data_IF_015640247183
#
_entry.id   IF_015640247183
#
_cell.length_a   1.000
_cell.length_b   1.000
_cell.length_c   1.000
_cell.angle_alpha   90.00
_cell.angle_beta   90.00
_cell.angle_gamma   90.00
#
_symmetry.space_group_name_H-M   'P 1'
#
loop_
_entity.id
_entity.type
_entity.pdbx_description
1 polymer ?
#
# COMPACT_ATOMS: atom_id res chain seq x y z
N UNK A 1 6.52 -13.13 -7.73
CA UNK A 1 5.64 -13.46 -6.83
C UNK A 1 4.01 -13.64 -7.40
N UNK A 2 3.68 -14.98 -7.85
CA UNK A 2 2.63 -15.28 -9.08
C UNK A 2 1.77 -15.23 -8.41
N UNK A 3 0.89 -14.74 -7.25
CA UNK A 3 -0.22 -15.35 -6.03
C UNK A 3 -1.18 -13.94 -6.59
N UNK A 4 -0.92 -12.88 -7.00
CA UNK A 4 -1.86 -11.59 -6.89
C UNK A 4 -3.04 -11.84 -8.00
N UNK A 5 -2.28 -12.30 -9.23
CA UNK A 5 -3.70 -12.63 -9.72
C UNK A 5 -4.71 -13.43 -10.07
N UNK A 6 -4.15 -14.59 -9.29
CA UNK A 6 -5.26 -15.49 -8.65
C UNK A 6 -6.52 -14.90 -8.04
N UNK A 7 -6.16 -14.27 -6.85
CA UNK A 7 -6.99 -14.46 -6.21
C UNK A 7 -7.96 -12.80 -6.65
N UNK A 8 -7.16 -11.46 -6.97
CA UNK A 8 -8.01 -11.09 -7.53
C UNK A 8 -8.81 -11.18 -8.98
N UNK A 9 -9.09 -12.65 -9.29
CA UNK A 9 -9.69 -12.87 -10.15
C UNK A 9 -11.27 -13.71 -9.59
N UNK A 10 -11.50 -14.00 -8.76
CA UNK A 10 -11.92 -14.35 -7.80
C UNK A 10 -12.12 -14.21 -6.01
N UNK A 11 -12.18 -12.76 -5.85
CA UNK A 11 -11.97 -11.99 -4.00
C UNK A 11 -12.05 -12.76 -3.14
N UNK A 12 -13.36 -13.34 -2.99
CA UNK A 12 -13.83 -14.12 -1.86
C UNK A 12 -13.19 -15.87 -2.00
N UNK A 13 -12.26 -15.90 -2.65
CA UNK A 13 -11.91 -17.72 -2.77
C UNK A 13 -11.10 -17.36 -1.59
N UNK A 14 -10.35 -16.54 -1.08
CA UNK A 14 -9.45 -16.64 -0.06
C UNK A 14 -10.19 -16.76 1.51
N UNK A 15 -11.05 -15.70 1.36
CA UNK A 15 -12.25 -16.07 2.55
C UNK A 15 -13.02 -17.58 2.61
N UNK A 16 -13.42 -18.01 1.52
CA UNK A 16 -13.93 -19.61 1.54
C UNK A 16 -12.67 -20.42 1.48
N UNK A 17 -11.27 -20.38 1.51
CA UNK A 17 -10.41 -21.69 1.73
C UNK A 17 -9.86 -21.30 3.26
N UNK A 18 -10.04 -19.90 3.94
CA UNK A 18 -9.31 -19.82 5.51
C UNK A 18 -11.12 -20.60 6.05
N UNK A 19 -12.25 -20.20 5.67
CA UNK A 19 -13.29 -20.60 6.38
C UNK A 19 -13.52 -22.01 6.62
N UNK A 20 -13.38 -22.49 4.82
CA UNK A 20 -13.48 -23.65 4.90
C UNK A 20 -12.25 -24.51 5.50
N UNK A 21 -11.33 -24.38 5.95
CA UNK A 21 -9.82 -25.19 6.22
C UNK A 21 -9.88 -24.87 7.74
N UNK A 22 -10.02 -23.98 8.58
CA UNK A 22 -10.08 -23.49 9.98
C UNK A 22 -11.16 -22.85 10.39
N UNK A 23 -12.81 -22.63 9.81
CA UNK A 23 -13.66 -22.44 10.45
C UNK A 23 -13.83 -21.13 10.92
N UNK A 24 -12.92 -20.32 10.73
CA UNK A 24 -12.44 -19.24 11.56
C UNK A 24 -13.87 -17.70 11.29
N UNK A 25 -14.86 -18.04 10.42
CA UNK A 25 -15.99 -17.19 10.32
C UNK A 25 -15.31 -15.42 9.61
N UNK A 26 -14.53 -15.47 9.19
CA UNK A 26 -14.20 -14.55 8.40
C UNK A 26 -14.49 -14.10 7.15
N UNK A 27 -14.53 -12.62 7.10
CA UNK A 27 -15.55 -11.62 6.10
C UNK A 27 -14.44 -11.95 4.58
N UNK A 28 -15.20 -11.10 3.80
CA UNK A 28 -14.38 -10.82 1.99
C UNK A 28 -13.43 -9.77 2.50
N UNK A 29 -13.52 -8.88 3.67
CA UNK A 29 -12.34 -7.81 3.53
C UNK A 29 -11.02 -8.61 4.26
N UNK A 30 -11.02 -9.80 4.46
CA UNK A 30 -9.60 -10.39 5.51
C UNK A 30 -8.37 -9.65 4.53
N UNK A 31 -8.40 -9.42 3.34
CA UNK A 31 -7.15 -9.45 2.48
C UNK A 31 -6.62 -8.05 2.78
N UNK A 32 -7.73 -7.47 3.01
CA UNK A 32 -7.29 -5.37 3.18
C UNK A 32 -6.74 -5.36 4.52
N UNK A 33 -7.66 -6.03 5.20
CA UNK A 33 -7.02 -6.04 6.72
C UNK A 33 -5.86 -6.42 6.91
N UNK A 34 -5.44 -7.69 6.43
CA UNK A 34 -4.10 -8.12 6.72
C UNK A 34 -3.34 -7.73 5.79
N UNK A 35 -3.56 -6.47 5.08
CA UNK A 35 -2.81 -5.96 3.93
C UNK A 35 -2.24 -5.03 4.79
N UNK A 36 -3.19 -3.98 5.69
CA UNK A 36 -3.32 -2.93 6.34
C UNK A 36 -2.31 -3.00 7.89
N UNK A 37 -2.26 -4.47 8.18
CA UNK A 37 -1.39 -4.92 9.49
C UNK A 37 -0.21 -5.19 8.90
N UNK A 38 0.25 -5.48 7.39
CA UNK A 38 1.21 -6.01 6.96
C UNK A 38 2.34 -4.16 6.90
N UNK A 39 1.43 -3.68 6.29
CA UNK A 39 1.83 -2.25 5.63
C UNK A 39 2.65 -1.74 7.08
N UNK A 40 1.83 -1.42 8.57
CA UNK A 40 1.70 -1.30 9.72
C UNK A 40 3.76 -1.66 10.13
N UNK A 41 3.37 -2.96 10.05
CA UNK A 41 4.62 -3.72 10.24
C UNK A 41 6.03 -3.21 9.69
N UNK A 42 5.69 -3.16 8.00
CA UNK A 42 6.93 -3.06 7.41
C UNK A 42 7.23 -1.08 7.29
N UNK A 43 6.52 -0.42 8.15
CA UNK A 43 6.26 0.94 7.96
C UNK A 43 7.06 1.21 10.08
N UNK A 44 6.87 0.01 10.69
CA UNK A 44 7.35 0.06 12.16
C UNK A 44 8.67 -0.11 11.98
N UNK A 45 9.13 -1.46 10.99
CA UNK A 45 10.53 -1.64 10.93
C UNK A 45 11.57 -0.71 9.93
N UNK A 46 11.05 0.50 8.64
CA UNK A 46 11.96 1.61 8.51
C UNK A 46 11.74 2.03 9.44
N UNK A 47 10.92 2.34 10.17
CA UNK A 47 11.01 3.61 11.53
C UNK A 47 12.49 3.15 12.34
N UNK A 48 12.30 1.91 12.95
CA UNK A 48 13.05 1.20 13.76
C UNK A 48 14.82 1.00 13.08
N UNK A 49 14.85 1.28 11.36
CA UNK A 49 15.95 1.56 10.75
C UNK A 49 16.31 3.09 10.89
N UNK A 50 16.08 3.47 11.03
CA UNK A 50 16.05 5.07 10.95
C UNK A 50 15.06 5.84 9.71
N UNK A 51 14.20 5.10 8.57
CA UNK A 51 13.72 5.93 8.13
C UNK A 51 12.70 6.74 8.28
N UNK A 52 11.83 8.14 8.31
CA UNK A 52 11.05 8.43 8.66
C UNK A 52 9.90 9.22 7.22
N UNK A 53 9.06 10.10 7.73
CA UNK A 53 8.64 11.06 6.56
C UNK A 53 9.15 11.80 5.28
N UNK A 54 10.52 12.22 5.79
CA UNK A 54 11.31 12.82 5.08
C UNK A 54 11.69 11.57 3.76
N UNK A 55 11.75 10.72 4.17
CA UNK A 55 12.30 9.42 3.19
C UNK A 55 11.55 9.52 2.28
N UNK A 56 9.93 9.43 2.59
CA UNK A 56 8.68 9.00 2.00
C UNK A 56 8.58 10.32 0.64
N UNK A 57 9.75 11.31 0.11
CA UNK A 57 9.54 11.89 -0.84
C UNK A 57 10.10 11.44 -2.25
N UNK A 58 9.58 11.98 -3.06
CA UNK A 58 9.46 11.92 -4.88
C UNK A 58 10.94 12.45 -5.02
N UNK A 59 11.64 12.25 -5.97
CA UNK A 59 13.26 12.81 -6.08
C UNK A 59 13.00 14.28 -6.81
N UNK A 60 13.89 15.44 -6.45
CA UNK A 60 13.58 16.91 -6.51
C UNK A 60 13.20 17.39 -8.18
N UNK A 61 13.88 16.42 -8.92
CA UNK A 61 13.60 16.46 -10.22
C UNK A 61 12.48 16.29 -10.62
N UNK A 62 11.64 15.19 -10.37
CA UNK A 62 9.83 14.89 -10.64
C UNK A 62 8.71 16.35 -9.86
N UNK A 63 9.69 17.40 -9.22
CA UNK A 63 8.90 18.71 -8.77
C UNK A 63 9.13 19.93 -9.70
N UNK A 64 10.02 19.67 -10.06
CA UNK A 64 10.67 20.80 -11.62
C UNK A 64 11.36 20.70 -12.43
N UNK A 65 11.32 19.70 -12.94
CA UNK A 65 11.45 19.35 -14.58
C UNK A 65 10.18 18.74 -14.91
N UNK A 66 9.71 20.04 -16.00
CA UNK A 66 8.24 19.25 -16.64
C UNK A 66 8.16 18.24 -17.45
N UNK A 67 7.69 17.15 -17.74
CA UNK A 67 7.45 15.50 -17.97
C UNK A 67 6.58 16.38 -19.74
N UNK A 68 7.39 16.56 -20.89
CA UNK A 68 6.55 16.23 -22.09
C UNK A 68 5.70 15.40 -22.09
N UNK A 69 4.24 15.50 -23.19
CA UNK A 69 4.13 16.55 -23.89
C UNK A 69 3.15 18.17 -22.89
N UNK A 70 3.10 17.62 -22.03
CA UNK A 70 1.45 18.10 -20.96
C UNK A 70 2.95 19.32 -19.92
N UNK A 71 3.92 19.14 -20.11
CA UNK A 71 4.60 19.92 -18.92
C UNK A 71 4.38 20.14 -17.76
N UNK A 72 3.81 18.81 -17.49
CA UNK A 72 3.83 18.89 -15.92
C UNK A 72 4.41 18.72 -14.58
N UNK A 73 4.70 19.19 -13.47
CA UNK A 73 5.60 18.43 -12.84
C UNK A 73 4.38 17.80 -11.58
N UNK A 74 5.05 16.88 -10.84
CA UNK A 74 4.59 16.30 -9.54
C UNK A 74 4.33 17.45 -8.79
N UNK A 75 3.22 17.96 -8.51
CA UNK A 75 2.87 19.30 -7.69
C UNK A 75 2.15 18.80 -6.34
N UNK A 76 1.62 17.57 -5.59
CA UNK A 76 1.40 17.02 -4.53
C UNK A 76 1.35 17.56 -3.06
N UNK A 77 1.32 18.48 -2.33
CA UNK A 77 1.58 18.37 -0.98
C UNK A 77 2.06 17.23 -0.50
N UNK A 78 3.56 17.42 0.55
CA UNK A 78 3.89 16.66 1.37
C UNK A 78 3.04 15.97 2.03
N UNK A 79 2.03 16.79 2.94
CA UNK A 79 1.17 16.52 3.81
C UNK A 79 0.10 16.02 3.40
N UNK A 80 -0.11 15.86 2.06
CA UNK A 80 -0.68 14.73 1.63
C UNK A 80 -0.15 13.29 1.64
N UNK A 81 0.84 13.34 0.63
CA UNK A 81 1.86 11.86 1.13
C UNK A 81 2.21 11.45 2.74
N UNK A 82 2.20 12.42 3.74
CA UNK A 82 2.05 12.11 5.10
C UNK A 82 0.76 11.45 5.77
N UNK A 83 -0.01 11.70 4.71
CA UNK A 83 -1.65 11.28 4.98
C UNK A 83 -2.27 9.51 4.11
N UNK A 84 -1.30 9.12 3.20
CA UNK A 84 -1.15 7.73 2.49
C UNK A 84 -1.59 6.79 3.89
N UNK A 85 -0.68 6.70 4.72
CA UNK A 85 -1.17 5.58 5.67
C UNK A 85 -2.48 5.43 6.80
N UNK A 86 -2.79 6.69 6.41
CA UNK A 86 -3.73 6.84 7.87
C UNK A 86 -5.39 5.77 6.99
N UNK A 87 -5.35 4.65 7.07
CA UNK A 87 -6.44 4.47 6.85
C UNK A 87 -7.49 3.95 8.14
#
# INVERSE_FOLDING_TARGET
MFGGFGFASAPGALRDLINGRYGWGIDDDILYDLGKITLDLEIEFNHAGGFGPEDNRLPDWMQTEKLPPFDTVFDVPNEQLDSIFNW
#
